data_IF_605017781057
#
_entry.id   IF_605017781057
#
_cell.length_a   1.000
_cell.length_b   1.000
_cell.length_c   1.000
_cell.angle_alpha   90.00
_cell.angle_beta   90.00
_cell.angle_gamma   90.00
#
_symmetry.space_group_name_H-M   'P 1'
#
loop_
_entity.id
_entity.type
_entity.pdbx_description
1 polymer ?
#
# COMPACT_ATOMS: atom_id res chain seq x y z
N UNK A 1 -2.29 -4.78 -17.02
CA UNK A 1 -1.28 -3.89 -17.40
C UNK A 1 -1.50 -2.37 -16.55
N UNK A 2 -0.70 -1.60 -16.19
CA UNK A 2 -1.30 -0.54 -15.38
C UNK A 2 -0.97 0.22 -16.25
N UNK A 3 -2.21 0.77 -16.75
CA UNK A 3 -2.80 1.56 -17.89
C UNK A 3 -2.95 3.04 -17.49
N UNK A 4 -3.40 3.33 -16.49
CA UNK A 4 -3.86 4.64 -16.26
C UNK A 4 -3.13 4.54 -14.89
N UNK A 5 -2.30 5.31 -14.50
CA UNK A 5 -1.30 5.40 -13.33
C UNK A 5 -2.07 6.44 -12.14
N UNK A 6 -1.75 6.04 -11.08
CA UNK A 6 -2.47 6.63 -9.96
C UNK A 6 -1.51 7.22 -9.50
N UNK A 7 -2.00 8.99 -8.86
CA UNK A 7 -1.55 9.51 -8.25
C UNK A 7 -2.22 10.03 -6.66
N UNK A 8 -0.58 10.09 -6.27
CA UNK A 8 -0.52 9.29 -5.17
C UNK A 8 -0.29 10.86 -3.95
N UNK A 9 0.18 11.55 -4.70
CA UNK A 9 0.76 13.24 -4.05
C UNK A 9 1.11 14.04 -5.13
N UNK A 10 1.33 15.19 -5.33
CA UNK A 10 1.42 16.74 -6.53
C UNK A 10 2.64 15.80 -7.50
N UNK A 11 3.77 15.50 -6.88
CA UNK A 11 4.82 14.74 -7.73
C UNK A 11 4.90 13.41 -7.38
N UNK A 12 4.01 12.58 -6.86
CA UNK A 12 4.09 10.86 -6.84
C UNK A 12 3.02 9.79 -7.65
N UNK A 13 3.65 9.47 -8.67
CA UNK A 13 2.35 8.25 -9.32
C UNK A 13 2.79 7.24 -9.23
N UNK A 14 2.17 5.86 -9.33
CA UNK A 14 2.25 4.50 -9.41
C UNK A 14 1.05 3.85 -10.23
N UNK A 15 1.76 3.18 -10.68
CA UNK A 15 1.47 1.82 -11.55
C UNK A 15 1.30 0.36 -10.94
N UNK A 16 2.54 0.24 -10.32
CA UNK A 16 2.69 -0.69 -9.83
C UNK A 16 3.37 -0.11 -8.41
N UNK A 17 3.66 -0.77 -7.12
CA UNK A 17 4.41 -1.27 -6.03
C UNK A 17 5.55 -0.61 -6.87
N UNK A 18 6.99 0.08 -6.24
CA UNK A 18 8.21 0.07 -5.81
C UNK A 18 8.78 -0.55 -4.40
N UNK A 19 9.93 -0.77 -5.29
CA UNK A 19 10.67 -1.00 -3.48
C UNK A 19 10.94 0.35 -2.74
N UNK A 20 11.11 0.30 -1.42
CA UNK A 20 10.54 0.97 -0.21
C UNK A 20 9.11 1.37 0.03
N UNK A 21 8.17 1.23 -1.09
CA UNK A 21 6.44 1.48 -0.93
C UNK A 21 6.19 0.55 0.34
N UNK A 22 5.37 1.44 1.43
CA UNK A 22 4.90 0.76 2.59
C UNK A 22 3.65 0.82 2.02
N UNK A 23 2.68 -0.03 1.98
CA UNK A 23 1.19 -0.19 2.02
C UNK A 23 0.75 -0.74 3.30
N UNK A 24 -0.34 0.17 4.11
CA UNK A 24 -1.15 0.13 4.77
C UNK A 24 -2.27 -0.45 4.60
N UNK A 25 -3.14 -1.75 5.16
CA UNK A 25 -4.37 -1.84 5.17
C UNK A 25 -5.08 -1.75 6.10
N UNK A 26 -6.28 -0.54 6.12
CA UNK A 26 -7.22 -0.96 7.75
C UNK A 26 -8.51 -0.85 7.10
N UNK A 27 -9.00 -1.71 8.03
CA UNK A 27 -10.69 -2.00 7.98
C UNK A 27 -11.79 -1.85 8.93
N UNK A 28 -12.84 -1.35 9.08
CA UNK A 28 -13.64 -1.81 10.30
C UNK A 28 -15.05 -1.43 9.97
N UNK A 29 -15.90 -2.28 10.78
CA UNK A 29 -17.70 -2.00 10.59
C UNK A 29 -17.70 -1.06 11.47
N UNK A 30 -18.67 -0.15 10.86
CA UNK A 30 -19.16 1.17 11.25
C UNK A 30 -20.98 0.70 11.64
N UNK A 31 -20.80 0.73 13.04
CA UNK A 31 -22.24 0.75 13.51
C UNK A 31 -22.38 2.69 14.41
N UNK A 32 -23.72 2.78 14.29
CA UNK A 32 -24.43 3.87 14.70
C UNK A 32 -23.37 4.40 15.95
N UNK A 33 -22.88 5.20 15.91
CA UNK A 33 -22.13 5.94 17.02
C UNK A 33 -20.89 5.35 17.21
N UNK A 34 -20.60 3.73 16.73
CA UNK A 34 -19.10 3.06 17.09
C UNK A 34 -18.52 2.70 15.89
N UNK A 35 -17.34 1.90 16.17
CA UNK A 35 -16.51 1.87 14.68
C UNK A 35 -16.28 0.20 15.62
N UNK A 36 -16.03 -0.78 15.03
CA UNK A 36 -14.97 -2.24 15.50
C UNK A 36 -13.95 -2.41 14.49
N UNK A 37 -12.74 -1.82 14.87
CA UNK A 37 -11.46 -1.89 13.92
C UNK A 37 -10.90 -2.99 13.66
N UNK A 38 -10.37 -3.51 12.43
CA UNK A 38 -9.32 -4.71 12.52
C UNK A 38 -7.94 -4.36 12.97
N UNK A 39 -7.43 -2.96 13.37
CA UNK A 39 -6.16 -2.85 13.51
C UNK A 39 -5.75 -2.68 12.09
N UNK A 40 -4.33 -2.61 11.72
CA UNK A 40 -3.06 -2.27 10.52
C UNK A 40 -2.53 -3.76 10.33
N UNK A 41 -2.98 -3.81 8.75
CA UNK A 41 -1.95 -4.72 8.32
C UNK A 41 -1.01 -4.47 7.65
N UNK A 42 -0.07 -4.07 7.83
CA UNK A 42 1.12 -3.46 6.99
C UNK A 42 2.53 -4.25 6.67
N UNK A 43 2.96 -3.57 5.61
CA UNK A 43 4.03 -3.82 4.57
C UNK A 43 5.03 -3.01 3.85
N UNK A 44 6.29 -3.47 4.19
CA UNK A 44 7.51 -2.41 3.13
C UNK A 44 7.76 -3.07 1.91
N UNK A 45 8.01 -2.81 0.74
CA UNK A 45 8.36 -3.43 -0.66
C UNK A 45 9.95 -3.28 -0.39
N UNK A 46 11.22 -4.65 -0.44
CA UNK A 46 12.48 -4.32 -0.29
C UNK A 46 12.80 -4.77 -1.19
N UNK A 47 13.72 -4.33 -1.06
CA UNK A 47 14.55 -4.98 -2.54
C UNK A 47 14.83 -6.34 -2.78
N UNK A 48 14.77 -7.32 -4.48
CA UNK A 48 15.11 -8.07 -4.78
C UNK A 48 16.64 -8.32 -4.25
N UNK A 49 16.65 -9.23 -3.78
CA UNK A 49 17.76 -10.24 -3.73
C UNK A 49 18.76 -9.93 -4.83
N UNK A 50 20.32 -10.02 -4.87
CA UNK A 50 20.77 -9.84 -5.82
C UNK A 50 21.27 -11.12 -7.14
N UNK A 51 20.93 -11.47 -8.40
CA UNK A 51 21.20 -12.59 -8.49
C UNK A 51 22.58 -12.64 -8.24
N UNK A 52 22.30 -14.96 -8.08
CA UNK A 52 23.73 -15.20 -7.43
C UNK A 52 24.61 -15.11 -9.13
N UNK A 53 26.16 -15.01 -8.78
CA UNK A 53 27.23 -15.04 -9.84
C UNK A 53 27.47 -16.22 -10.23
#
# INVERSE_FOLDING_TARGET
RGSKPLQLDENLTRKFLEDGDTVTMTGFYQGDGFKIGFGQCIGTIIPALPLPT
#
